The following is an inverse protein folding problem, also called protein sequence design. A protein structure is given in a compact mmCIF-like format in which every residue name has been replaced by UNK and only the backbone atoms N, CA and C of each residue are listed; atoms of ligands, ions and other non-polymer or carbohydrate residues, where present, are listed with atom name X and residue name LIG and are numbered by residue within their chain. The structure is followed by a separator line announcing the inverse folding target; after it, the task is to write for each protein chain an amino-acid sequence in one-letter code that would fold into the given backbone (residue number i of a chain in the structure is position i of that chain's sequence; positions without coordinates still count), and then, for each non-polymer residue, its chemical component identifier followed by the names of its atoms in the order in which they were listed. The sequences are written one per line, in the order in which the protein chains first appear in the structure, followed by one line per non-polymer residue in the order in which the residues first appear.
data_IF_246813077368
#
_entry.id   IF_246813077368
#
_cell.length_a   1.000
_cell.length_b   1.000
_cell.length_c   1.000
_cell.angle_alpha   90.00
_cell.angle_beta   90.00
_cell.angle_gamma   90.00
#
_symmetry.space_group_name_H-M   'P 1'
#
loop_
_entity.id
_entity.type
_entity.pdbx_description
1 polymer ?
#
# COMPACT_ATOMS: atom_id res chain seq x y z
N UNK A 1 12.98 -17.22 -1.24
CA UNK A 1 12.46 -17.01 -2.70
C UNK A 1 12.56 -15.50 -2.99
N UNK A 2 12.66 -15.71 -4.30
CA UNK A 2 12.57 -14.15 -5.00
C UNK A 2 11.22 -13.80 -5.56
N UNK A 3 10.52 -12.52 -4.94
CA UNK A 3 9.46 -12.40 -5.78
C UNK A 3 9.46 -11.29 -6.27
N UNK A 4 8.96 -11.23 -7.44
CA UNK A 4 8.77 -10.17 -8.83
C UNK A 4 7.69 -9.43 -9.09
N UNK A 5 7.49 -8.38 -8.59
CA UNK A 5 6.31 -7.76 -8.37
C UNK A 5 6.11 -6.79 -9.97
N UNK A 6 5.15 -6.85 -10.64
CA UNK A 6 5.13 -5.56 -11.80
C UNK A 6 5.26 -4.48 -11.36
N UNK A 7 5.93 -3.27 -11.61
CA UNK A 7 5.48 -1.83 -11.14
C UNK A 7 5.25 -1.12 -12.23
N UNK A 8 4.24 -0.61 -12.05
CA UNK A 8 3.59 0.54 -12.77
C UNK A 8 3.43 1.46 -12.33
N UNK A 9 4.71 2.60 -12.55
CA UNK A 9 4.70 4.44 -12.21
C UNK A 9 3.84 5.40 -12.72
N UNK A 10 3.01 6.66 -11.79
CA UNK A 10 1.96 7.25 -12.17
C UNK A 10 3.02 8.12 -13.15
N UNK A 11 2.09 8.58 -14.12
CA UNK A 11 2.66 9.46 -14.85
C UNK A 11 2.22 11.18 -14.30
N UNK A 12 1.35 11.13 -13.41
CA UNK A 12 0.81 12.63 -12.58
C UNK A 12 1.18 12.19 -11.15
N UNK A 13 2.69 12.27 -10.76
CA UNK A 13 3.26 12.73 -8.87
C UNK A 13 2.10 13.45 -8.52
N UNK A 14 1.68 13.12 -7.14
CA UNK A 14 1.27 14.20 -6.13
C UNK A 14 2.37 15.74 -6.06
N UNK A 15 1.95 16.48 -5.35
CA UNK A 15 2.73 17.59 -5.17
C UNK A 15 3.19 16.99 -3.84
N UNK A 16 4.58 17.14 -3.19
CA UNK A 16 4.99 16.45 -1.99
C UNK A 16 4.31 17.64 -1.05
N UNK A 17 3.82 17.09 0.21
CA UNK A 17 4.24 18.30 1.26
C UNK A 17 5.17 19.17 1.70
N UNK A 18 5.25 20.56 1.70
CA UNK A 18 6.42 21.22 1.92
C UNK A 18 6.85 20.96 3.20
N UNK A 19 5.83 21.24 3.98
CA UNK A 19 6.24 21.70 5.15
C UNK A 19 5.70 20.15 6.35
N UNK A 20 6.79 19.59 6.36
CA UNK A 20 6.94 18.45 7.11
C UNK A 20 6.27 18.60 8.44
N UNK A 21 6.36 19.72 9.73
CA UNK A 21 6.13 19.70 10.75
C UNK A 21 4.33 19.86 10.99
N UNK A 22 3.62 19.49 9.34
CA UNK A 22 2.34 19.55 9.11
C UNK A 22 1.65 18.19 8.83
N UNK A 23 2.17 17.37 8.42
CA UNK A 23 1.63 16.46 7.91
C UNK A 23 0.53 15.67 8.71
N UNK A 24 0.69 15.65 9.99
CA UNK A 24 -0.84 14.65 10.69
C UNK A 24 -0.67 13.31 10.16
N UNK A 25 -1.58 12.86 11.17
CA UNK A 25 -1.73 11.74 10.58
C UNK A 25 -2.91 11.05 9.40
N UNK A 26 -2.56 10.41 8.74
CA UNK A 26 -3.34 9.69 7.55
C UNK A 26 -3.99 10.51 6.36
N UNK A 27 -3.33 11.95 6.42
CA UNK A 27 -4.08 12.83 5.55
C UNK A 27 -2.95 12.95 4.08
N UNK A 28 -2.08 12.74 3.81
CA UNK A 28 -1.67 12.56 2.63
C UNK A 28 -1.54 10.96 2.57
N UNK A 29 -1.58 10.68 1.58
CA UNK A 29 -0.85 9.14 0.31
C UNK A 29 -0.12 9.19 -0.77
N UNK A 30 0.67 8.57 -0.40
CA UNK A 30 2.04 8.34 -1.95
C UNK A 30 1.29 8.19 -2.67
N UNK A 31 2.53 8.40 -4.32
CA UNK A 31 1.71 8.01 -5.47
C UNK A 31 1.47 6.78 -5.96
N UNK A 32 1.46 5.60 -4.70
CA UNK A 32 1.62 3.98 -5.38
C UNK A 32 1.26 3.29 -4.32
N UNK A 33 0.36 2.28 -4.37
CA UNK A 33 -0.20 1.59 -3.87
C UNK A 33 0.59 -0.57 -4.07
N UNK A 34 0.25 -0.81 -3.00
CA UNK A 34 0.61 -2.86 -3.73
C UNK A 34 -0.80 -3.32 -3.64
N UNK A 35 -1.16 -4.42 -5.05
CA UNK A 35 -2.45 -5.06 -4.54
C UNK A 35 -2.03 -6.47 -4.90
N UNK A 36 -2.46 -6.90 -4.53
CA UNK A 36 -2.23 -8.65 -4.60
C UNK A 36 -3.56 -9.66 -4.83
N UNK A 37 -4.00 -10.36 -5.83
CA UNK A 37 -5.29 -10.74 -5.86
C UNK A 37 -5.21 -12.67 -5.13
N UNK A 38 -6.51 -12.51 -4.82
CA UNK A 38 -6.48 -13.66 -4.38
C UNK A 38 -8.09 -14.89 -4.80
N UNK A 39 -7.71 -15.63 -5.34
CA UNK A 39 -8.85 -16.44 -5.98
C UNK A 39 -8.78 -18.25 -5.16
N UNK A 40 -9.99 -18.73 -4.67
CA UNK A 40 -10.06 -20.19 -4.27
C UNK A 40 -9.62 -21.27 -5.83
N UNK A 41 -8.86 -21.66 -5.11
CA UNK A 41 -7.89 -22.71 -5.94
C UNK A 41 -6.87 -22.27 -6.92
N UNK A 42 -6.71 -21.31 -6.94
CA UNK A 42 -5.61 -20.34 -7.52
C UNK A 42 -4.72 -20.02 -6.61
N UNK A 43 -5.09 -19.82 -5.40
CA UNK A 43 -3.84 -18.83 -4.28
C UNK A 43 -3.73 -17.38 -4.37
N UNK A 44 -2.59 -16.86 -3.73
CA UNK A 44 -2.15 -15.43 -4.28
C UNK A 44 -1.82 -15.70 -5.47
N UNK A 45 -2.02 -14.54 -6.54
CA UNK A 45 -1.38 -14.29 -7.48
C UNK A 45 -1.30 -12.64 -7.81
N UNK A 46 -0.88 -12.54 -9.01
CA UNK A 46 -1.03 -10.93 -9.46
C UNK A 46 -0.29 -9.85 -8.78
N UNK A 47 0.22 -9.99 -8.14
CA UNK A 47 1.01 -9.18 -7.13
C UNK A 47 1.86 -7.87 -8.03
N UNK A 48 1.36 -6.82 -7.73
CA UNK A 48 1.77 -5.46 -8.66
C UNK A 48 1.87 -4.40 -7.60
N UNK A 49 2.92 -2.94 -7.92
CA UNK A 49 2.57 -2.00 -7.31
C UNK A 49 1.95 -1.09 -8.77
N UNK A 50 0.79 -0.07 -8.31
CA UNK A 50 0.30 0.69 -9.18
C UNK A 50 -0.07 1.94 -8.33
N UNK A 51 -0.35 2.74 -9.42
CA UNK A 51 -0.64 4.19 -9.18
C UNK A 51 -2.14 4.05 -7.83
N UNK A 52 -1.76 5.00 -7.38
CA UNK A 52 -2.76 5.39 -5.68
C UNK A 52 -3.74 5.30 -6.55
N UNK A 53 -5.06 4.66 -6.07
CA UNK A 53 -6.02 5.16 -7.53
C UNK A 53 -7.40 4.45 -6.08
N UNK A 54 -8.96 4.81 -6.42
CA UNK A 54 -9.76 4.22 -5.63
C UNK A 54 -10.00 2.58 -6.36
N UNK A 55 -10.34 1.87 -5.32
CA UNK A 55 -11.01 0.18 -4.96
C UNK A 55 -12.21 -0.17 -5.87
N UNK A 56 -12.41 -0.28 -6.91
CA UNK A 56 -13.26 -0.90 -7.29
C UNK A 56 -13.76 -2.03 -6.65
N UNK A 57 -15.42 -2.22 -6.13
CA UNK A 57 -15.79 -2.98 -4.97
C UNK A 57 -17.31 -3.67 -5.53
N UNK A 58 -17.49 -4.82 -5.89
CA UNK A 58 -19.11 -5.16 -5.91
C UNK A 58 -19.27 -4.70 -4.52
N UNK A 59 -21.24 -4.38 -4.90
CA UNK A 59 -21.62 -3.83 -3.61
C UNK A 59 -22.20 -5.19 -2.50
N UNK A 60 -21.97 -6.14 -2.69
CA UNK A 60 -22.62 -7.44 -2.37
C UNK A 60 -21.32 -7.90 -1.27
N UNK A 61 -20.33 -7.52 -1.76
CA UNK A 61 -19.31 -8.39 -1.04
C UNK A 61 -18.83 -8.27 0.14
N UNK A 62 -18.72 -9.06 0.88
CA UNK A 62 -18.26 -9.48 1.98
C UNK A 62 -17.82 -8.66 3.01
N UNK A 63 -16.47 -7.79 2.40
CA UNK A 63 -16.13 -6.61 3.30
C UNK A 63 -16.69 -5.50 3.59
N UNK A 64 -17.76 -4.79 2.64
CA UNK A 64 -18.94 -4.27 2.82
C UNK A 64 -19.88 -4.61 4.19
N UNK A 65 -20.79 -5.65 4.19
CA UNK A 65 -21.97 -6.20 4.53
C UNK A 65 -21.22 -6.85 5.70
N UNK A 66 -20.64 -7.72 5.92
CA UNK A 66 -19.88 -8.51 7.03
C UNK A 66 -18.45 -8.11 7.59
N UNK A 67 -17.77 -7.05 7.41
CA UNK A 67 -16.65 -6.41 7.59
C UNK A 67 -15.74 -7.73 7.89
N UNK A 68 -15.84 -8.43 6.97
CA UNK A 68 -14.41 -9.89 6.18
C UNK A 68 -13.35 -8.87 5.81
N UNK A 69 -12.71 -8.57 6.75
CA UNK A 69 -11.07 -7.80 6.52
C UNK A 69 -10.17 -7.89 8.02
N UNK A 70 -8.76 -7.32 7.11
CA UNK A 70 -8.00 -7.16 8.28
C UNK A 70 -6.77 -6.28 7.74
N UNK A 71 -6.17 -5.36 8.39
CA UNK A 71 -5.16 -4.61 8.58
C UNK A 71 -4.29 -4.69 9.25
N UNK A 72 -3.09 -4.15 9.14
CA UNK A 72 -1.64 -3.88 9.74
C UNK A 72 -1.65 -2.22 10.07
N UNK A 73 -0.48 -2.16 10.89
CA UNK A 73 0.53 -0.76 11.26
C UNK A 73 1.52 -0.51 11.47
N UNK A 74 2.71 -0.36 10.82
CA UNK A 74 3.54 0.08 11.00
C UNK A 74 4.59 0.87 10.12
N UNK A 75 5.85 1.52 10.51
CA UNK A 75 6.50 2.53 9.70
C UNK A 75 7.35 2.56 9.60
N UNK A 76 8.10 3.20 8.70
CA UNK A 76 9.33 3.32 7.90
C UNK A 76 10.04 4.68 8.41
N UNK A 77 11.20 4.54 8.32
CA UNK A 77 11.84 5.81 8.86
C UNK A 77 13.21 5.84 8.03
N UNK A 78 13.57 7.40 7.60
CA UNK A 78 14.71 7.77 6.98
C UNK A 78 15.73 8.07 8.06
N UNK A 79 16.88 7.30 8.13
CA UNK A 79 17.58 7.24 9.22
C UNK A 79 18.83 8.14 8.65
N UNK A 80 19.93 8.89 9.52
CA UNK A 80 20.81 10.03 9.14
C UNK A 80 21.56 10.31 7.97
N UNK A 81 21.57 9.09 7.64
CA UNK A 81 22.41 8.11 6.36
C UNK A 81 21.80 8.36 5.17
N UNK A 82 20.39 8.71 5.17
CA UNK A 82 19.25 8.70 3.99
C UNK A 82 18.76 6.83 3.61
N UNK A 83 18.98 5.95 4.23
CA UNK A 83 18.72 4.97 4.34
C UNK A 83 17.08 4.64 4.86
N UNK A 84 16.40 3.39 4.53
CA UNK A 84 15.16 3.22 4.97
C UNK A 84 15.13 2.25 5.88
N UNK A 85 14.10 2.04 7.00
CA UNK A 85 14.61 0.86 8.16
C UNK A 85 13.12 1.05 8.29
N UNK A 86 12.61 -0.19 8.72
CA UNK A 86 11.44 -0.88 8.97
C UNK A 86 11.46 -1.62 10.77
N UNK A 87 10.91 -1.34 11.60
CA UNK A 87 11.12 -1.53 13.30
C UNK A 87 10.71 -3.00 12.95
N UNK A 88 11.22 -3.92 13.18
CA UNK A 88 10.45 -5.65 13.15
C UNK A 88 9.13 -5.86 12.30
N UNK A 89 10.11 -6.05 10.90
CA UNK A 89 8.81 -5.83 9.93
C UNK A 89 8.38 -7.69 10.20
N UNK A 90 8.84 -8.27 10.72
CA UNK A 90 8.67 -10.16 10.53
C UNK A 90 7.45 -10.37 11.79
N UNK A 91 7.10 -9.38 12.80
CA UNK A 91 6.32 -9.95 13.91
C UNK A 91 4.75 -9.98 13.19
#
# INVERSE_FOLDING_TARGET
MEYNFKVTRTTHPKPRPQDETKLGFARYFTDHMFCMDYDEGQGWHDGRVVPHEPILIEPASCVLHYAQMMFEGMKAYRTPDGDIQLFRPDM
#
